data_IF_208351044916
#
_entry.id   IF_208351044916
#
_cell.length_a   1.000
_cell.length_b   1.000
_cell.length_c   1.000
_cell.angle_alpha   90.00
_cell.angle_beta   90.00
_cell.angle_gamma   90.00
#
_symmetry.space_group_name_H-M   'P 1'
#
loop_
_entity.id
_entity.type
_entity.pdbx_description
1 polymer ?
#
# COMPACT_ATOMS: atom_id res chain seq x y z
N UNK A 1 13.77 24.35 31.05
CA UNK A 1 13.08 24.10 29.78
C UNK A 1 13.50 22.72 29.52
N UNK A 2 13.12 21.44 29.75
CA UNK A 2 13.10 20.21 29.03
C UNK A 2 13.18 20.28 28.06
N UNK A 3 13.91 20.18 27.09
CA UNK A 3 13.36 20.19 25.73
C UNK A 3 13.03 18.05 25.69
N UNK A 4 11.96 17.92 25.44
CA UNK A 4 11.41 16.40 25.42
C UNK A 4 12.59 16.33 24.03
N UNK A 5 12.92 15.47 23.97
CA UNK A 5 13.26 14.72 22.66
C UNK A 5 12.34 13.64 22.18
N UNK A 6 11.23 14.26 21.59
CA UNK A 6 10.42 13.08 20.88
C UNK A 6 11.31 12.19 19.91
N UNK A 7 10.94 11.04 20.61
CA UNK A 7 11.55 10.10 19.88
C UNK A 7 11.08 9.86 18.31
N UNK A 8 12.67 9.98 17.89
CA UNK A 8 12.96 10.02 16.28
C UNK A 8 11.99 8.64 15.87
N UNK A 9 10.70 9.17 15.14
CA UNK A 9 9.78 8.02 15.00
C UNK A 9 9.94 7.12 13.90
N UNK A 10 11.52 7.09 12.83
CA UNK A 10 11.73 6.26 11.76
C UNK A 10 13.08 5.25 12.59
N UNK A 11 13.51 5.26 13.39
CA UNK A 11 14.51 4.41 13.85
C UNK A 11 14.06 3.16 14.42
N UNK A 12 13.01 3.25 14.71
CA UNK A 12 12.03 1.37 15.05
C UNK A 12 11.80 0.88 14.66
N UNK A 13 11.86 1.04 13.36
CA UNK A 13 11.47 -0.51 12.14
C UNK A 13 12.37 -1.63 12.07
N UNK A 14 11.90 -2.39 13.17
CA UNK A 14 12.53 -3.21 13.94
C UNK A 14 12.89 -4.73 12.50
N UNK A 15 14.39 -5.06 12.60
CA UNK A 15 14.71 -5.83 11.23
C UNK A 15 13.83 -6.71 11.01
N UNK A 16 12.67 -7.25 11.64
CA UNK A 16 11.68 -7.97 11.87
C UNK A 16 10.67 -7.62 10.44
N UNK A 17 10.53 -6.19 10.91
CA UNK A 17 9.35 -5.81 10.06
C UNK A 17 10.13 -5.39 8.69
N UNK A 18 11.10 -5.25 8.39
CA UNK A 18 11.74 -4.99 7.34
C UNK A 18 11.89 -6.24 6.36
N UNK A 19 11.76 -7.37 7.27
CA UNK A 19 11.83 -8.70 6.64
C UNK A 19 10.01 -9.19 5.46
N UNK A 20 9.26 -8.70 6.56
CA UNK A 20 7.95 -8.74 5.99
C UNK A 20 7.76 -7.57 4.63
N UNK A 21 8.02 -6.64 5.13
CA UNK A 21 7.67 -5.02 3.87
C UNK A 21 8.52 -5.55 2.33
N UNK A 22 9.74 -6.26 2.69
CA UNK A 22 10.86 -6.74 1.82
C UNK A 22 9.91 -8.45 1.28
N UNK A 23 9.70 -9.52 2.12
CA UNK A 23 8.93 -10.38 1.66
C UNK A 23 7.63 -9.79 0.40
N UNK A 24 6.75 -9.03 1.06
CA UNK A 24 5.39 -8.59 0.00
C UNK A 24 5.94 -7.72 -1.24
N UNK A 25 6.80 -7.05 -0.75
CA UNK A 25 7.76 -6.71 -2.13
C UNK A 25 8.07 -7.26 -3.23
N UNK A 26 8.54 -8.54 -2.98
CA UNK A 26 9.24 -9.43 -3.76
C UNK A 26 8.07 -10.48 -4.02
N UNK A 27 6.85 -10.83 -3.31
CA UNK A 27 5.95 -11.55 -3.93
C UNK A 27 5.19 -10.51 -4.51
N UNK A 28 4.49 -9.06 -4.34
CA UNK A 28 3.87 -8.37 -5.32
C UNK A 28 4.37 -8.30 -6.77
N UNK A 29 5.89 -7.97 -6.93
CA UNK A 29 6.61 -8.10 -7.99
C UNK A 29 6.46 -9.34 -8.64
N UNK A 30 6.77 -10.47 -8.16
CA UNK A 30 6.77 -11.47 -8.47
C UNK A 30 4.95 -12.05 -9.10
N UNK A 31 4.33 -11.96 -8.22
CA UNK A 31 2.77 -12.04 -9.00
C UNK A 31 2.06 -11.03 -9.09
N UNK A 32 3.17 -10.32 -9.62
CA UNK A 32 2.73 -8.81 -10.76
C UNK A 32 1.87 -9.53 -12.38
N UNK A 33 1.09 -8.45 -13.04
CA UNK A 33 0.18 -8.71 -14.29
C UNK A 33 0.35 -7.13 -15.00
N UNK A 34 1.80 -7.02 -15.84
CA UNK A 34 2.32 -5.79 -16.28
C UNK A 34 1.10 -5.26 -17.22
N UNK A 35 0.27 -6.34 -18.35
CA UNK A 35 -0.94 -5.99 -18.90
C UNK A 35 -2.06 -4.97 -17.82
N UNK A 36 -2.06 -5.73 -16.63
CA UNK A 36 -3.45 -5.64 -15.79
C UNK A 36 -2.92 -4.05 -15.23
N UNK A 37 -1.69 -4.26 -15.16
CA UNK A 37 -1.00 -2.56 -14.49
C UNK A 37 -1.04 -1.18 -15.00
N UNK A 38 -0.85 -1.79 -16.21
CA UNK A 38 -0.92 -0.47 -17.40
C UNK A 38 -2.47 -0.13 -17.77
N UNK A 39 -3.43 -1.00 -17.60
CA UNK A 39 -5.01 -0.54 -17.19
C UNK A 39 -5.62 -0.09 -15.79
N UNK A 40 -4.74 -0.86 -14.67
CA UNK A 40 -4.94 -0.20 -13.48
C UNK A 40 -4.47 1.50 -13.11
N UNK A 41 -3.09 1.60 -13.80
CA UNK A 41 -2.34 2.88 -13.83
C UNK A 41 -3.46 4.03 -14.61
N UNK A 42 -3.63 3.55 -15.48
CA UNK A 42 -4.52 4.37 -16.88
C UNK A 42 -5.45 4.82 -15.57
N UNK A 43 -6.36 3.88 -15.35
CA UNK A 43 -7.64 3.69 -14.25
C UNK A 43 -7.23 4.53 -13.26
N UNK A 44 -6.09 5.00 -12.38
CA UNK A 44 -5.34 6.17 -11.65
C UNK A 44 -4.94 7.41 -11.96
N UNK A 45 -5.36 7.70 -13.46
CA UNK A 45 -4.89 8.54 -14.09
C UNK A 45 -3.34 9.00 -13.91
N UNK A 46 -2.37 8.21 -14.30
CA UNK A 46 -1.05 7.85 -14.27
C UNK A 46 -0.30 8.53 -12.68
N UNK A 47 -1.01 8.16 -11.91
CA UNK A 47 -0.50 9.04 -10.85
C UNK A 47 0.13 8.13 -9.80
N UNK A 48 -0.13 6.94 -10.10
CA UNK A 48 0.53 5.34 -9.22
C UNK A 48 1.39 4.38 -10.07
N UNK A 49 2.20 3.83 -9.51
CA UNK A 49 2.33 2.43 -9.91
C UNK A 49 1.49 1.17 -9.33
N UNK A 50 1.05 0.56 -10.30
CA UNK A 50 0.74 -0.72 -9.93
C UNK A 50 1.22 -2.03 -10.15
N UNK A 51 1.08 -2.95 -9.20
CA UNK A 51 1.84 -4.21 -9.72
C UNK A 51 0.75 -5.10 -10.79
N UNK A 52 -0.54 -4.78 -11.06
CA UNK A 52 -1.75 -5.63 -12.02
C UNK A 52 -2.18 -6.61 -11.34
N UNK A 53 -2.47 -6.55 -9.71
CA UNK A 53 -2.84 -7.42 -9.06
C UNK A 53 -4.24 -6.89 -9.01
N UNK A 54 -5.53 -8.19 -8.85
CA UNK A 54 -6.90 -7.60 -7.92
C UNK A 54 -6.40 -7.76 -6.41
N UNK A 55 -7.51 -6.96 -6.05
CA UNK A 55 -7.89 -7.75 -4.18
C UNK A 55 -7.66 -8.82 -3.65
N UNK A 56 -8.35 -9.86 -4.72
CA UNK A 56 -8.01 -11.26 -3.75
C UNK A 56 -6.69 -12.27 -4.19
N UNK A 57 -6.22 -11.73 -5.20
CA UNK A 57 -4.63 -12.07 -5.38
C UNK A 57 -3.71 -11.27 -5.03
N UNK A 58 -4.10 -10.00 -4.28
CA UNK A 58 -3.24 -9.21 -3.39
C UNK A 58 -3.22 -9.86 -1.86
N UNK A 59 -4.67 -10.12 -1.29
CA UNK A 59 -4.97 -10.45 -0.57
C UNK A 59 -4.53 -11.81 0.02
N UNK A 60 -4.59 -13.06 -1.16
CA UNK A 60 -3.97 -14.09 -0.93
C UNK A 60 -2.30 -14.26 -0.35
N UNK A 61 -1.40 -13.30 -1.21
CA UNK A 61 -0.17 -13.41 -1.15
C UNK A 61 0.24 -12.18 -0.01
N UNK A 62 -0.39 -11.04 0.37
CA UNK A 62 -0.34 -11.05 1.40
C UNK A 62 -0.60 -11.64 2.86
N UNK A 63 -1.29 -12.82 2.91
CA UNK A 63 -1.58 -14.12 4.05
C UNK A 63 -0.08 -14.64 4.40
N UNK A 64 0.31 -14.96 3.14
CA UNK A 64 1.48 -15.53 3.19
C UNK A 64 2.45 -15.08 3.93
N UNK A 65 2.81 -14.14 3.50
CA UNK A 65 3.63 -12.84 4.00
C UNK A 65 3.55 -12.77 5.68
N UNK A 66 2.72 -12.35 5.89
CA UNK A 66 2.06 -11.74 7.08
C UNK A 66 2.82 -13.33 8.34
N UNK A 67 2.22 -14.84 7.54
CA UNK A 67 1.72 -15.69 8.05
C UNK A 67 3.27 -16.18 8.33
N UNK A 68 4.38 -15.79 7.27
CA UNK A 68 6.08 -16.29 7.54
C UNK A 68 6.87 -15.01 8.69
N UNK A 69 6.27 -14.07 8.36
CA UNK A 69 6.83 -12.95 9.22
C UNK A 69 5.71 -12.37 10.22
N UNK A 70 5.75 -13.26 10.92
CA UNK A 70 4.45 -12.57 12.02
C UNK A 70 5.31 -11.62 12.94
N UNK A 71 3.94 -10.29 13.58
CA UNK A 71 4.25 -9.30 13.72
C UNK A 71 3.86 -9.24 15.44
N UNK A 72 5.04 -8.92 16.01
CA UNK A 72 3.97 -9.66 17.76
C UNK A 72 3.56 -8.53 18.64
N UNK A 73 4.07 -7.11 18.31
CA UNK A 73 3.62 -6.15 19.18
C UNK A 73 2.79 -5.30 18.34
N UNK A 74 2.16 -4.42 18.71
CA UNK A 74 1.12 -3.29 18.55
C UNK A 74 2.32 -2.04 17.69
N UNK A 75 2.98 -1.77 18.34
CA UNK A 75 3.56 -0.25 18.15
C UNK A 75 4.51 -1.16 16.90
N UNK A 76 5.14 -2.15 16.68
CA UNK A 76 5.76 -2.76 15.49
C UNK A 76 4.71 -3.04 14.76
N UNK A 77 3.54 -3.33 14.60
CA UNK A 77 2.56 -3.07 13.73
C UNK A 77 1.84 -2.03 12.64
N UNK A 78 1.79 -1.08 13.81
CA UNK A 78 1.82 0.83 13.53
C UNK A 78 2.85 1.20 12.71
N UNK A 79 4.31 0.82 12.97
CA UNK A 79 5.31 1.41 12.30
C UNK A 79 5.51 0.74 11.20
N UNK A 80 5.47 -0.64 10.72
CA UNK A 80 4.78 -1.15 9.74
C UNK A 80 4.12 -0.96 8.71
N UNK A 81 2.53 -0.74 9.38
CA UNK A 81 1.75 -0.22 8.32
C UNK A 81 2.09 1.59 8.02
N UNK A 82 2.90 1.94 8.88
CA UNK A 82 3.20 3.42 8.32
C UNK A 82 4.30 3.18 6.70
N UNK A 83 4.82 2.23 7.31
CA UNK A 83 6.24 2.12 6.44
C UNK A 83 5.61 1.71 4.90
N UNK A 84 4.71 0.64 4.96
CA UNK A 84 4.17 0.02 3.77
C UNK A 84 3.28 1.28 2.58
N UNK A 85 2.92 2.41 3.75
CA UNK A 85 2.01 3.50 3.34
C UNK A 85 3.23 4.51 2.40
N UNK A 86 4.20 4.41 3.27
CA UNK A 86 5.56 5.31 2.52
C UNK A 86 5.84 4.42 1.27
N UNK A 87 6.07 3.56 1.49
CA UNK A 87 7.15 2.99 0.11
C UNK A 87 6.16 2.58 -0.80
N UNK A 88 4.53 3.01 -0.90
CA UNK A 88 3.74 3.27 -1.92
C UNK A 88 3.16 1.56 -1.86
N UNK A 89 3.28 0.69 -1.15
CA UNK A 89 2.77 -0.81 -1.24
C UNK A 89 1.32 -0.55 -0.63
N UNK A 90 1.16 -0.18 0.04
CA UNK A 90 -0.56 0.04 0.74
C UNK A 90 -1.54 1.02 0.36
N UNK A 91 -0.79 2.20 -0.73
CA UNK A 91 -1.47 2.95 -0.92
C UNK A 91 -1.75 3.35 -2.58
N UNK A 92 -3.15 3.67 -3.26
CA UNK A 92 -2.80 4.13 -5.06
C UNK A 92 -2.90 5.41 -4.22
N UNK A 93 -1.78 5.96 -3.28
CA UNK A 93 -1.52 7.63 -3.50
C UNK A 93 -0.31 7.71 -2.62
N UNK A 94 0.75 7.72 -3.83
CA UNK A 94 2.27 8.45 -3.93
C UNK A 94 1.78 9.65 -4.84
N UNK A 95 0.86 10.81 -4.40
CA UNK A 95 1.31 12.09 -5.09
C UNK A 95 3.15 12.26 -5.97
N UNK A 96 2.88 11.99 -7.28
CA UNK A 96 4.23 12.16 -7.72
C UNK A 96 4.11 13.86 -7.86
N UNK A 97 4.14 14.61 -6.62
CA UNK A 97 4.88 15.71 -6.63
C UNK A 97 4.11 17.34 -7.17
N UNK A 98 3.07 17.04 -7.34
CA UNK A 98 1.93 17.61 -7.55
C UNK A 98 0.65 18.33 -6.72
N UNK A 99 0.82 19.37 -6.27
CA UNK A 99 -0.56 20.16 -6.28
C UNK A 99 -2.17 19.80 -5.91
N UNK A 100 -2.49 19.25 -5.19
CA UNK A 100 -3.81 18.70 -4.93
C UNK A 100 -4.45 19.66 -5.44
N UNK A 101 -5.31 20.24 -6.23
CA UNK A 101 -6.42 21.17 -6.83
C UNK A 101 -7.51 19.83 -6.73
N UNK A 102 -8.77 20.43 -6.05
CA UNK A 102 -9.93 19.31 -5.36
C UNK A 102 -10.69 19.51 -6.77
N UNK A 103 -10.90 18.42 -7.70
CA UNK A 103 -11.78 18.45 -8.58
C UNK A 103 -12.95 18.16 -7.80
N UNK A 104 -13.77 18.82 -7.02
CA UNK A 104 -15.62 18.70 -6.74
C UNK A 104 -15.70 18.12 -8.59
N UNK A 105 -16.46 17.05 -8.40
CA UNK A 105 -17.16 17.24 -10.03
C UNK A 105 -17.68 15.68 -10.05
N UNK A 106 -18.32 14.94 -9.79
CA UNK A 106 -19.49 14.37 -10.54
C UNK A 106 -19.17 12.96 -10.49
N UNK A 107 -20.43 12.13 -10.03
CA UNK A 107 -20.70 10.89 -10.44
C UNK A 107 -20.28 9.55 -9.57
N UNK A 108 -20.91 9.86 -8.01
CA UNK A 108 -22.56 8.92 -7.69
C UNK A 108 -22.51 7.55 -8.76
N UNK A 109 -22.18 6.66 -7.51
CA UNK A 109 -23.32 5.58 -7.56
C UNK A 109 -23.92 5.19 -8.29
N UNK A 110 -24.29 4.18 -9.73
CA UNK A 110 -25.08 3.96 -10.28
C UNK A 110 -24.73 2.96 -10.68
N UNK A 111 -24.41 1.53 -11.12
CA UNK A 111 -25.80 0.62 -11.18
C UNK A 111 -25.53 -0.95 -10.71
N UNK A 112 -26.05 -1.10 -9.18
CA UNK A 112 -26.64 -2.91 -9.48
C UNK A 112 -27.80 -2.57 -9.83
N UNK A 113 -28.26 -3.46 -10.39
CA UNK A 113 -29.37 -3.51 -11.70
C UNK A 113 -29.07 -3.97 -12.79
N UNK A 114 -28.47 -5.26 -13.44
CA UNK A 114 -28.76 -5.71 -14.68
C UNK A 114 -28.47 -7.23 -14.54
N UNK A 115 -28.93 -8.05 -14.25
CA UNK A 115 -28.88 -9.53 -14.40
C UNK A 115 -29.66 -10.24 -13.11
N UNK A 116 -30.56 -10.83 -14.05
CA UNK A 116 -31.40 -11.82 -13.55
C UNK A 116 -33.14 -11.35 -12.30
#
# INVERSE_FOLDING_TARGET
MSLEEKPNKLARVDKANMSLINALHKAFQAGGKPARAAGQKKYLRNQFECFGLTSPERRALQKVAVQQHPISDYQSLVDTVHELKNSGLLTPYRSSGGVLQPILGGILWTTWHLIV
#
